data_IF_615823496209
#
_entry.id   IF_615823496209
#
_cell.length_a   1.000
_cell.length_b   1.000
_cell.length_c   1.000
_cell.angle_alpha   90.00
_cell.angle_beta   90.00
_cell.angle_gamma   90.00
#
_symmetry.space_group_name_H-M   'P 1'
#
loop_
_entity.id
_entity.type
_entity.pdbx_description
1 polymer ?
#
# COMPACT_ATOMS: atom_id res chain seq x y z
N UNK A 1 -7.35 4.59 23.39
CA UNK A 1 -6.28 5.32 22.92
C UNK A 1 -5.92 3.25 22.20
N UNK A 2 -5.73 2.67 22.93
CA UNK A 2 -5.38 0.99 22.22
C UNK A 2 -6.73 0.29 20.98
N UNK A 3 -7.99 0.41 21.26
CA UNK A 3 -8.83 0.02 20.79
C UNK A 3 -9.20 0.56 19.43
N UNK A 4 -8.74 2.10 19.10
CA UNK A 4 -8.88 3.10 17.97
C UNK A 4 -8.07 2.25 16.78
N UNK A 5 -6.05 2.19 17.34
CA UNK A 5 -5.37 1.90 16.92
C UNK A 5 -5.54 0.40 16.22
N UNK A 6 -6.09 -0.34 17.29
CA UNK A 6 -6.80 -1.57 17.01
C UNK A 6 -7.75 -2.18 15.41
N UNK A 7 -8.14 -1.14 15.98
CA UNK A 7 -9.68 -0.40 14.86
C UNK A 7 -8.69 -0.22 13.36
N UNK A 8 -7.81 0.71 13.59
CA UNK A 8 -7.22 1.49 12.01
C UNK A 8 -6.71 0.17 11.70
N UNK A 9 -5.58 -0.32 12.37
CA UNK A 9 -5.18 -1.50 11.72
C UNK A 9 -5.89 -2.91 11.03
N UNK A 10 -6.48 -3.27 12.05
CA UNK A 10 -8.07 -3.85 11.47
C UNK A 10 -8.44 -3.80 10.05
N UNK A 11 -8.63 -2.85 9.84
CA UNK A 11 -9.28 -2.13 8.52
C UNK A 11 -7.69 -1.91 7.54
N UNK A 12 -7.07 -1.29 7.67
CA UNK A 12 -5.69 -1.54 6.83
C UNK A 12 -5.57 -2.94 6.19
N UNK A 13 -5.43 -3.85 7.24
CA UNK A 13 -5.18 -5.22 6.98
C UNK A 13 -6.53 -6.12 5.93
N UNK A 14 -7.47 -5.61 6.05
CA UNK A 14 -8.69 -6.49 5.54
C UNK A 14 -8.70 -5.32 4.38
N UNK A 15 -7.92 -4.59 3.76
CA UNK A 15 -7.59 -3.93 2.07
C UNK A 15 -6.12 -4.21 2.24
N UNK A 16 -5.22 -4.95 2.51
CA UNK A 16 -4.17 -5.33 2.35
C UNK A 16 -4.58 -6.70 1.72
N UNK A 17 -5.32 -7.72 2.40
CA UNK A 17 -6.00 -8.71 2.17
C UNK A 17 -6.42 -8.36 0.43
N UNK A 18 -7.57 -7.79 0.73
CA UNK A 18 -8.37 -7.31 -0.49
C UNK A 18 -7.54 -7.61 -1.65
N UNK A 19 -6.60 -6.82 -1.58
CA UNK A 19 -5.26 -6.84 -2.68
C UNK A 19 -4.45 -7.88 -2.88
N UNK A 20 -4.17 -8.28 -2.23
CA UNK A 20 -3.02 -9.54 -2.27
C UNK A 20 -3.82 -10.25 -2.48
N UNK A 21 -4.88 -11.08 -1.92
CA UNK A 21 -6.22 -12.45 -2.25
C UNK A 21 -6.54 -12.33 -3.73
N UNK A 22 -6.62 -10.95 -4.50
CA UNK A 22 -6.68 -10.90 -5.96
C UNK A 22 -5.47 -10.60 -7.02
N UNK A 23 -4.37 -10.35 -6.65
CA UNK A 23 -3.13 -10.57 -7.21
C UNK A 23 -2.41 -11.76 -6.94
N UNK A 24 -2.68 -12.40 -5.92
CA UNK A 24 -1.93 -13.72 -5.40
C UNK A 24 -0.75 -14.00 -4.90
N UNK A 25 -1.17 -14.45 -3.98
CA UNK A 25 0.34 -13.96 -2.81
C UNK A 25 2.09 -13.94 -3.35
N UNK A 26 1.82 -15.15 -3.97
CA UNK A 26 2.96 -15.14 -4.86
C UNK A 26 3.88 -14.30 -6.27
N UNK A 27 2.62 -13.97 -6.68
CA UNK A 27 2.77 -12.45 -7.32
C UNK A 27 3.02 -11.59 -6.54
N UNK A 28 2.74 -10.98 -5.34
CA UNK A 28 2.91 -9.91 -4.44
C UNK A 28 4.33 -10.22 -4.27
N UNK A 29 4.81 -11.27 -3.63
CA UNK A 29 5.87 -11.65 -3.23
C UNK A 29 7.13 -11.11 -4.07
N UNK A 30 7.01 -11.28 -5.46
CA UNK A 30 7.93 -11.01 -6.66
C UNK A 30 7.81 -9.64 -6.38
N UNK A 31 6.50 -8.79 -6.52
CA UNK A 31 6.76 -7.53 -7.03
C UNK A 31 7.01 -6.84 -5.87
N UNK A 32 7.11 -7.39 -4.78
CA UNK A 32 7.76 -6.80 -3.69
C UNK A 32 9.39 -6.79 -3.59
N UNK A 33 9.59 -7.91 -3.91
CA UNK A 33 11.14 -8.39 -4.33
C UNK A 33 11.88 -7.29 -5.26
N UNK A 34 11.23 -7.00 -6.34
CA UNK A 34 11.39 -6.19 -7.07
C UNK A 34 11.52 -5.11 -6.45
N UNK A 35 10.49 -4.14 -5.88
CA UNK A 35 10.10 -3.05 -5.34
C UNK A 35 11.53 -2.46 -4.17
N UNK A 36 11.47 -3.80 -3.54
CA UNK A 36 13.17 -3.51 -2.58
C UNK A 36 14.20 -3.61 -3.09
N UNK A 37 14.51 -4.15 -4.07
CA UNK A 37 16.03 -3.94 -4.83
C UNK A 37 15.80 -2.66 -5.42
N UNK A 38 14.98 -2.44 -6.02
CA UNK A 38 14.42 -0.82 -6.56
C UNK A 38 15.03 0.22 -5.50
N UNK A 39 14.39 0.33 -4.46
CA UNK A 39 15.18 0.80 -2.79
C UNK A 39 16.77 0.59 -2.91
N UNK A 40 16.60 -0.52 -2.94
CA UNK A 40 18.56 -1.02 -2.20
C UNK A 40 19.36 -0.45 -3.70
N UNK A 41 18.98 0.01 -4.63
CA UNK A 41 19.89 0.49 -6.11
C UNK A 41 20.03 2.11 -5.31
N UNK A 42 18.42 2.91 -4.93
CA UNK A 42 18.95 3.92 -4.67
C UNK A 42 19.39 4.47 -3.57
N UNK A 43 19.65 3.86 -2.64
CA UNK A 43 20.02 3.58 -0.69
C UNK A 43 21.92 3.92 -1.63
N UNK A 44 22.13 2.80 -2.60
CA UNK A 44 23.63 3.05 -3.31
C UNK A 44 24.09 4.15 -3.60
N UNK A 45 22.84 4.76 -4.49
CA UNK A 45 23.58 6.68 -5.69
C UNK A 45 23.27 8.23 -3.84
N UNK A 46 22.47 7.44 -2.51
CA UNK A 46 22.12 8.87 -1.62
C UNK A 46 23.28 9.62 -1.42
N UNK A 47 22.92 11.11 -1.70
CA UNK A 47 23.48 12.30 -1.29
C UNK A 47 23.27 11.81 0.02
N UNK A 48 24.61 11.72 0.65
CA UNK A 48 24.41 11.97 2.50
C UNK A 48 24.06 13.59 2.86
N UNK A 49 24.31 14.23 1.80
CA UNK A 49 24.55 15.89 2.54
C UNK A 49 22.77 16.03 1.75
N UNK A 50 21.87 15.59 1.45
CA UNK A 50 20.35 15.69 1.54
C UNK A 50 20.01 15.17 2.37
N UNK A 51 18.40 15.19 2.83
CA UNK A 51 17.67 14.34 3.27
C UNK A 51 17.19 12.84 2.69
N UNK A 52 17.37 12.10 3.43
CA UNK A 52 17.51 10.61 3.10
C UNK A 52 16.34 10.06 2.42
N UNK A 53 14.83 10.48 3.44
CA UNK A 53 13.88 10.73 3.17
C UNK A 53 13.26 10.74 1.94
N UNK A 54 13.42 11.76 1.69
CA UNK A 54 12.90 12.10 0.01
C UNK A 54 13.60 11.24 -1.15
N UNK A 55 14.77 10.74 -0.76
CA UNK A 55 15.49 10.47 -1.86
C UNK A 55 15.08 8.65 -1.82
N UNK A 56 14.38 8.04 -0.88
CA UNK A 56 14.42 7.26 -1.00
C UNK A 56 12.79 6.61 -0.78
N UNK A 57 12.20 6.85 0.04
CA UNK A 57 10.39 7.09 0.02
C UNK A 57 9.62 7.91 -0.13
N UNK A 58 9.79 8.68 -1.45
CA UNK A 58 9.12 9.46 -2.66
C UNK A 58 8.64 8.17 -3.14
N UNK A 59 7.75 7.38 -3.20
CA UNK A 59 7.56 6.53 -4.09
C UNK A 59 6.89 7.67 -5.31
N UNK A 60 7.66 6.93 -6.44
CA UNK A 60 7.21 7.19 -7.87
C UNK A 60 5.78 7.82 -7.50
N UNK A 61 5.42 8.78 -7.94
CA UNK A 61 3.55 9.61 -8.17
C UNK A 61 2.85 7.89 -8.84
N UNK A 62 2.19 7.30 -8.08
CA UNK A 62 1.55 6.33 -8.58
C UNK A 62 1.28 4.88 -8.39
N UNK A 63 2.61 4.43 -7.27
CA UNK A 63 3.00 3.26 -7.47
C UNK A 63 2.43 2.37 -6.70
N UNK A 64 1.44 1.31 -7.43
CA UNK A 64 0.67 0.72 -6.12
C UNK A 64 1.00 -0.51 -5.13
N UNK A 65 2.47 -1.09 -5.62
CA UNK A 65 3.25 -2.21 -4.96
C UNK A 65 3.64 -0.79 -3.67
N UNK A 66 3.44 0.46 -3.74
CA UNK A 66 4.30 0.99 -2.48
C UNK A 66 3.09 0.81 -1.47
N UNK A 67 1.92 1.17 -2.03
CA UNK A 67 0.22 1.26 -0.94
C UNK A 67 0.23 -0.30 -0.47
N UNK A 68 0.29 -1.08 -1.62
CA UNK A 68 0.40 -2.69 -0.57
C UNK A 68 1.52 -2.71 0.55
N UNK A 69 2.80 -2.56 -0.06
CA UNK A 69 3.69 -2.42 0.85
C UNK A 69 3.05 -1.50 2.77
N UNK A 70 3.30 -0.50 2.14
CA UNK A 70 2.57 0.33 2.77
C UNK A 70 1.63 0.28 4.29
N UNK A 71 0.19 -0.79 3.39
CA UNK A 71 -0.07 -1.16 4.54
C UNK A 71 0.17 -2.74 4.96
N UNK A 72 0.62 -3.32 4.31
CA UNK A 72 1.65 -4.83 5.14
C UNK A 72 2.90 -3.98 6.32
N UNK A 73 3.37 -3.32 6.07
CA UNK A 73 4.24 -2.96 7.16
C UNK A 73 3.22 -1.88 8.26
N UNK A 74 2.37 -1.48 7.87
CA UNK A 74 1.62 -0.61 8.89
C UNK A 74 0.82 -1.88 9.85
N UNK A 75 0.78 -2.73 9.40
CA UNK A 75 -0.02 -4.12 9.91
C UNK A 75 0.78 -4.76 10.88
N UNK A 76 2.10 -5.18 10.70
CA UNK A 76 2.67 -6.40 10.65
C UNK A 76 4.06 -5.89 11.65
N UNK A 77 4.04 -4.42 11.33
CA UNK A 77 5.58 -3.90 12.37
C UNK A 77 5.12 -2.98 13.14
N UNK A 78 4.95 -2.78 14.34
CA UNK A 78 4.09 -2.56 15.28
C UNK A 78 5.01 -1.23 15.89
N UNK A 79 5.94 -0.75 15.47
CA UNK A 79 6.65 0.62 15.48
C UNK A 79 7.24 1.27 14.59
N UNK A 80 6.31 1.39 13.06
CA UNK A 80 6.93 2.30 12.41
C UNK A 80 6.07 3.74 12.34
N UNK A 81 6.96 4.61 12.82
CA UNK A 81 7.14 6.21 12.66
C UNK A 81 7.01 6.07 11.35
N UNK A 82 6.43 5.97 10.24
CA UNK A 82 6.08 5.85 8.69
C UNK A 82 5.15 7.30 8.51
N UNK A 83 5.72 8.28 9.04
CA UNK A 83 5.11 9.64 9.00
C UNK A 83 5.30 9.81 7.86
N UNK A 84 6.10 9.68 6.74
CA UNK A 84 6.65 10.74 5.54
C UNK A 84 6.23 10.60 4.25
N UNK A 85 5.28 9.53 3.91
CA UNK A 85 4.51 9.57 2.72
C UNK A 85 2.85 8.75 2.97
N UNK A 86 2.90 7.81 3.99
CA UNK A 86 1.53 6.44 4.09
C UNK A 86 0.61 7.26 4.80
N UNK A 87 1.09 8.70 4.84
CA UNK A 87 -0.35 9.62 5.62
C UNK A 87 -1.48 9.85 4.48
N UNK A 88 -1.38 9.80 3.38
CA UNK A 88 -2.07 9.63 2.00
C UNK A 88 -3.09 8.08 1.93
N UNK A 89 -2.23 7.10 2.04
CA UNK A 89 -3.11 5.88 2.48
C UNK A 89 -3.54 5.34 3.42
N UNK A 90 -3.19 5.69 4.34
CA UNK A 90 -4.17 4.88 5.26
C UNK A 90 -4.95 5.39 5.39
N UNK A 91 -6.01 6.41 4.74
CA UNK A 91 -7.20 6.84 4.95
C UNK A 91 -8.08 6.03 3.89
N UNK A 92 -7.21 5.85 2.93
CA UNK A 92 -8.22 5.37 1.74
C UNK A 92 -7.51 3.73 2.04
N UNK A 93 -6.85 3.05 2.61
CA UNK A 93 -6.66 1.54 3.61
C UNK A 93 -7.48 1.23 4.30
N UNK A 94 -8.20 2.78 5.20
CA UNK A 94 -9.01 2.20 6.49
C UNK A 94 -10.45 2.17 6.08
N UNK A 95 -10.82 3.54 4.79
CA UNK A 95 -12.20 2.97 4.48
C UNK A 95 -12.80 2.07 3.52
N UNK A 96 -11.67 1.85 2.71
CA UNK A 96 -11.95 0.59 2.02
C UNK A 96 -12.02 -0.33 2.54
N UNK A 97 -10.84 -0.85 3.60
CA UNK A 97 -10.59 -1.55 4.12
C UNK A 97 -12.27 -1.88 5.20
N UNK A 98 -12.56 -1.35 5.67
CA UNK A 98 -13.94 -0.86 6.52
C UNK A 98 -14.74 -1.95 5.75
N UNK A 99 -15.51 -2.10 4.58
CA UNK A 99 -16.53 -2.59 3.76
C UNK A 99 -15.46 -3.54 2.76
N UNK A 100 -14.03 -3.86 3.30
CA UNK A 100 -13.63 -4.69 2.21
C UNK A 100 -14.29 -6.35 2.04
N UNK A 101 -14.85 -6.84 2.82
CA UNK A 101 -15.65 -8.20 2.74
C UNK A 101 -17.16 -7.67 2.10
N UNK A 102 -17.85 -6.91 2.56
CA UNK A 102 -18.81 -6.40 1.38
C UNK A 102 -18.42 -6.33 -0.01
N UNK A 103 -17.00 -5.86 -0.30
CA UNK A 103 -17.19 -5.45 -1.47
C UNK A 103 -16.93 -6.29 -2.74
N UNK A 104 -17.15 -7.43 -1.80
CA UNK A 104 -16.71 -8.83 -2.98
C UNK A 104 -18.23 -9.69 -3.21
N UNK A 105 -18.83 -8.94 -2.55
CA UNK A 105 -20.61 -8.85 -3.25
C UNK A 105 -21.04 -7.48 -4.55
N UNK A 106 -20.62 -6.82 -4.34
CA UNK A 106 -20.88 -5.58 -5.33
C UNK A 106 -19.99 -6.16 -6.79
N UNK A 107 -21.23 -5.52 -7.52
CA UNK A 107 -20.61 -6.18 -9.01
C UNK A 107 -19.50 -4.98 -9.70
N UNK A 108 -19.08 -5.72 -10.04
CA UNK A 108 -17.57 -5.48 -10.94
C UNK A 108 -16.49 -5.17 -10.51
N UNK A 109 -16.66 -5.02 -9.09
CA UNK A 109 -15.19 -4.65 -8.18
C UNK A 109 -14.20 -5.35 -8.35
N UNK A 110 -14.27 -6.40 -9.31
CA UNK A 110 -13.27 -7.41 -9.23
C UNK A 110 -12.37 -6.80 -10.59
N UNK A 111 -13.00 -6.02 -11.70
CA UNK A 111 -12.53 -5.86 -12.58
C UNK A 111 -11.36 -4.34 -12.26
N UNK A 112 -12.41 -2.97 -11.21
CA UNK A 112 -11.71 -2.30 -10.61
C UNK A 112 -10.45 -2.57 -9.87
N UNK A 113 -10.41 -3.70 -9.19
CA UNK A 113 -9.18 -4.11 -8.52
C UNK A 113 -8.25 -4.42 -9.44
N UNK A 114 -8.32 -5.42 -10.63
CA UNK A 114 -8.14 -5.32 -11.86
C UNK A 114 -6.71 -4.24 -12.54
N UNK A 115 -8.03 -3.50 -12.81
CA UNK A 115 -7.28 -2.29 -13.08
C UNK A 115 -6.40 -1.61 -12.39
N UNK A 116 -6.67 -1.57 -11.06
CA UNK A 116 -5.70 -0.66 -10.34
C UNK A 116 -4.86 -1.87 -9.94
N UNK A 117 -4.56 -2.96 -9.89
CA UNK A 117 -3.42 -3.85 -10.20
C UNK A 117 -2.90 -4.09 -11.03
N UNK A 118 -3.15 -3.27 -12.29
CA UNK A 118 -2.36 -3.75 -13.57
C UNK A 118 -2.28 -2.42 -14.05
N UNK A 119 -2.67 -1.16 -13.56
CA UNK A 119 -1.92 0.14 -13.61
C UNK A 119 -1.44 1.01 -12.70
N UNK A 120 -0.26 0.98 -12.79
CA UNK A 120 0.96 1.80 -11.83
C UNK A 120 0.59 3.06 -12.01
N UNK A 121 -0.58 3.54 -12.43
CA UNK A 121 -1.16 5.33 -12.33
C UNK A 121 -2.29 5.56 -12.03
N UNK A 122 -2.04 6.10 -10.97
CA UNK A 122 -3.17 6.54 -10.14
C UNK A 122 -4.31 5.94 -9.55
N UNK A 123 -3.66 4.65 -8.62
CA UNK A 123 -4.51 3.85 -8.02
C UNK A 123 -5.66 4.09 -6.91
N UNK A 124 -5.65 5.75 -6.30
CA UNK A 124 -6.33 6.56 -5.97
C UNK A 124 -7.59 7.12 -7.17
N UNK A 125 -7.35 7.37 -7.88
CA UNK A 125 -8.27 8.07 -9.10
C UNK A 125 -9.62 6.81 -9.10
N UNK A 126 -8.89 5.32 -9.75
CA UNK A 126 -9.50 4.18 -9.58
C UNK A 126 -10.96 3.65 -8.92
N UNK A 127 -10.59 4.46 -7.27
CA UNK A 127 -11.43 3.72 -6.07
C UNK A 127 -12.49 4.73 -6.51
N UNK A 128 -12.52 5.42 -7.16
CA UNK A 128 -13.92 6.59 -6.67
C UNK A 128 -14.48 6.46 -8.25
N UNK A 129 -13.86 5.62 -9.44
CA UNK A 129 -14.89 5.57 -10.62
C UNK A 129 -15.42 4.40 -10.71
#
# INVERSE_FOLDING_TARGET
MDEVLELERSRIKSFYRLLVDRLGAQTWEKRKTCYEARIREKEATLDIALPIEPQLFVPADDDIDWYILACELAFDVQQSDSAYSSKRIYPFAMAIGAVAEQLSSVPNVGSVLDRMLANNNKPDTQLFE
#
